data_IF_668550847315
#
_entry.id   IF_668550847315
#
_cell.length_a   1.000
_cell.length_b   1.000
_cell.length_c   1.000
_cell.angle_alpha   90.00
_cell.angle_beta   90.00
_cell.angle_gamma   90.00
#
_symmetry.space_group_name_H-M   'P 1'
#
loop_
_entity.id
_entity.type
_entity.pdbx_description
1 polymer ?
#
# COMPACT_ATOMS: atom_id res chain seq x y z
N UNK A 1 -64.21 -23.08 -3.77
CA UNK A 1 -63.67 -22.17 -4.76
C UNK A 1 -63.25 -21.24 -3.89
N UNK A 2 -63.49 -20.11 -2.47
CA UNK A 2 -62.53 -19.34 -2.53
C UNK A 2 -61.33 -19.63 -1.31
N UNK A 3 -60.93 -20.80 -0.98
CA UNK A 3 -59.95 -21.21 -0.46
C UNK A 3 -58.70 -21.50 -1.28
N UNK A 4 -58.93 -22.08 -2.48
CA UNK A 4 -58.13 -22.13 -3.39
C UNK A 4 -57.30 -21.02 -3.94
N UNK A 5 -57.88 -19.55 -4.28
CA UNK A 5 -57.55 -18.68 -4.76
C UNK A 5 -57.01 -17.96 -3.69
N UNK A 6 -56.99 -18.63 -2.23
CA UNK A 6 -56.14 -17.52 -1.36
C UNK A 6 -55.04 -18.25 -1.00
N UNK A 7 -54.94 -19.45 -1.12
CA UNK A 7 -53.27 -20.38 -1.24
C UNK A 7 -52.99 -19.97 -2.10
N UNK A 8 -53.24 -19.56 -3.72
CA UNK A 8 -52.19 -19.34 -4.79
C UNK A 8 -51.86 -18.18 -4.34
N UNK A 9 -52.89 -17.32 -3.96
CA UNK A 9 -52.12 -15.94 -3.72
C UNK A 9 -51.16 -15.73 -2.58
N UNK A 10 -51.06 -16.30 -1.60
CA UNK A 10 -50.23 -16.74 -0.47
C UNK A 10 -48.88 -17.08 -0.96
N UNK A 11 -48.85 -18.54 -1.88
CA UNK A 11 -47.96 -19.06 -2.17
C UNK A 11 -47.19 -18.21 -3.59
N UNK A 12 -47.96 -17.34 -4.14
CA UNK A 12 -47.40 -16.11 -5.15
C UNK A 12 -46.76 -15.00 -3.87
N UNK A 13 -47.06 -14.41 -2.70
CA UNK A 13 -46.43 -13.64 -2.37
C UNK A 13 -45.39 -14.20 -1.70
N UNK A 14 -45.25 -15.62 -1.25
CA UNK A 14 -44.25 -16.18 -0.42
C UNK A 14 -43.09 -16.15 -1.54
N UNK A 15 -43.26 -16.60 -2.78
CA UNK A 15 -42.49 -16.70 -4.09
C UNK A 15 -41.46 -15.21 -4.10
N UNK A 16 -42.55 -14.08 -4.37
CA UNK A 16 -42.20 -12.58 -4.67
C UNK A 16 -40.96 -12.48 -3.51
N UNK A 17 -41.59 -12.74 -2.06
CA UNK A 17 -40.59 -12.29 -1.00
C UNK A 17 -39.38 -13.18 -1.19
N UNK A 18 -39.36 -14.43 -1.40
CA UNK A 18 -37.86 -15.11 -1.55
C UNK A 18 -37.35 -14.64 -2.68
N UNK A 19 -37.66 -14.47 -3.63
CA UNK A 19 -37.04 -13.73 -4.96
C UNK A 19 -36.72 -12.33 -4.40
N UNK A 20 -37.09 -11.15 -4.02
CA UNK A 20 -36.30 -10.08 -3.03
C UNK A 20 -35.34 -10.44 -1.86
N UNK A 21 -35.70 -11.38 -1.62
CA UNK A 21 -34.45 -11.63 -0.37
C UNK A 21 -33.85 -12.14 -1.11
N UNK A 22 -33.54 -13.21 -1.96
CA UNK A 22 -32.32 -13.72 -2.86
C UNK A 22 -31.67 -12.59 -3.68
N UNK A 23 -32.38 -11.64 -4.49
CA UNK A 23 -31.68 -10.49 -5.04
C UNK A 23 -31.46 -9.53 -3.75
N UNK A 24 -31.75 -9.33 -2.70
CA UNK A 24 -31.08 -8.59 -1.63
C UNK A 24 -29.28 -9.23 -1.44
N UNK A 25 -29.66 -10.76 -1.14
CA UNK A 25 -28.34 -11.56 -0.96
C UNK A 25 -27.07 -11.11 -2.31
N UNK A 26 -27.88 -11.20 -3.04
CA UNK A 26 -27.05 -11.06 -4.63
C UNK A 26 -26.51 -9.75 -4.44
N UNK A 27 -27.20 -8.32 -4.27
CA UNK A 27 -26.81 -7.23 -4.01
C UNK A 27 -26.12 -7.06 -2.81
N UNK A 28 -24.94 -7.86 -2.27
CA UNK A 28 -24.03 -7.71 -1.13
C UNK A 28 -23.38 -6.20 -1.79
N UNK A 29 -23.49 -5.08 -1.43
CA UNK A 29 -22.86 -4.07 -1.53
C UNK A 29 -21.28 -4.46 -0.59
N UNK A 30 -20.30 -3.87 -1.06
CA UNK A 30 -19.02 -3.91 -0.42
C UNK A 30 -19.22 -3.18 0.83
N UNK A 31 -18.84 -4.15 2.09
CA UNK A 31 -19.01 -3.27 3.51
C UNK A 31 -18.00 -1.90 3.60
N UNK A 32 -18.22 -0.74 3.38
CA UNK A 32 -16.95 0.15 4.32
C UNK A 32 -17.21 0.16 5.53
N UNK A 33 -15.37 -0.23 5.59
CA UNK A 33 -15.01 -0.35 7.27
C UNK A 33 -14.92 0.94 8.11
N UNK A 34 -15.09 0.57 9.25
CA UNK A 34 -15.16 2.03 9.63
C UNK A 34 -13.56 1.89 10.62
N UNK A 35 -12.99 2.92 11.11
CA UNK A 35 -11.75 3.32 11.33
C UNK A 35 -11.81 2.38 13.05
N UNK A 36 -12.63 2.04 13.13
CA UNK A 36 -12.37 1.26 14.76
C UNK A 36 -12.11 -0.78 14.44
N UNK A 37 -12.43 -0.68 13.00
CA UNK A 37 -12.66 -2.42 12.90
C UNK A 37 -11.72 -2.30 11.88
N UNK A 38 -10.70 -1.45 11.95
CA UNK A 38 -9.32 -1.55 11.05
C UNK A 38 -8.51 -2.19 11.75
N UNK A 39 -8.16 -3.59 11.30
CA UNK A 39 -6.91 -4.05 11.79
C UNK A 39 -6.11 -4.32 11.23
N UNK A 40 -4.54 -3.66 12.20
CA UNK A 40 -3.09 -3.38 11.25
C UNK A 40 -2.19 -4.15 11.92
N UNK A 41 -1.38 -5.25 10.63
CA UNK A 41 -0.66 -5.91 10.83
C UNK A 41 0.94 -5.14 10.62
N UNK A 42 2.24 -5.96 10.96
CA UNK A 42 3.16 -5.03 10.86
C UNK A 42 4.04 -6.01 9.32
N UNK A 43 4.73 -5.77 8.70
CA UNK A 43 5.14 -6.49 7.30
C UNK A 43 6.76 -5.57 7.77
N UNK A 44 7.72 -7.03 7.78
CA UNK A 44 9.24 -6.44 7.00
C UNK A 44 9.59 -6.85 5.93
N UNK A 45 10.45 -5.92 5.17
CA UNK A 45 10.80 -6.21 3.60
C UNK A 45 12.59 -5.61 3.98
N UNK A 46 12.96 -6.98 3.35
CA UNK A 46 14.03 -6.67 3.10
C UNK A 46 14.63 -5.98 1.86
N UNK A 47 15.40 -4.59 1.92
CA UNK A 47 15.87 -4.03 0.55
C UNK A 47 16.71 -4.21 -0.30
N UNK A 48 17.40 -5.41 0.35
CA UNK A 48 18.93 -5.71 -0.41
C UNK A 48 18.45 -6.63 -1.77
N UNK A 49 19.26 -5.04 -3.02
CA UNK A 49 19.10 -5.70 -4.15
C UNK A 49 17.74 -5.29 -5.16
N UNK A 50 16.94 -5.20 -4.24
CA UNK A 50 15.41 -4.84 -4.47
C UNK A 50 15.24 -3.30 -5.94
N UNK A 51 15.38 -3.06 -6.82
CA UNK A 51 14.36 -2.69 -7.61
C UNK A 51 13.69 -1.17 -7.15
N UNK A 52 14.11 0.09 -6.56
CA UNK A 52 13.76 0.77 -6.18
C UNK A 52 11.96 1.23 -6.98
N UNK A 53 11.50 1.09 -8.25
CA UNK A 53 10.57 1.25 -8.25
C UNK A 53 9.31 0.46 -8.36
N UNK A 54 9.52 -0.88 -8.37
CA UNK A 54 9.31 -2.30 -8.04
C UNK A 54 8.68 -2.75 -6.62
N UNK A 55 9.75 -2.35 -5.73
CA UNK A 55 9.41 -2.24 -4.07
C UNK A 55 8.75 -1.28 -3.77
N UNK A 56 8.72 0.15 -4.48
CA UNK A 56 7.81 1.15 -4.09
C UNK A 56 6.52 0.60 -4.60
N UNK A 57 6.31 0.35 -5.16
CA UNK A 57 4.58 -0.02 -5.51
C UNK A 57 3.83 -1.48 -4.84
N UNK A 58 5.13 -2.23 -4.38
CA UNK A 58 4.51 -3.10 -3.74
C UNK A 58 3.76 -2.78 -1.94
N UNK A 59 4.75 -1.69 -1.69
CA UNK A 59 5.21 -0.90 -0.12
C UNK A 59 3.80 -0.30 -0.59
N UNK A 60 3.67 0.88 -1.49
CA UNK A 60 2.58 1.75 -1.35
C UNK A 60 1.11 1.17 -1.84
N UNK A 61 0.62 -0.17 -1.81
CA UNK A 61 -0.39 -0.86 -2.22
C UNK A 61 -1.07 -1.76 -0.68
N UNK A 62 0.55 -1.98 -0.01
CA UNK A 62 0.42 -2.19 1.20
C UNK A 62 -0.03 -1.49 1.84
N UNK A 63 0.73 -0.61 2.06
CA UNK A 63 -0.28 1.36 2.93
C UNK A 63 -0.96 1.67 2.53
N UNK A 64 -1.60 1.54 0.88
CA UNK A 64 -2.81 1.89 1.27
C UNK A 64 -4.08 0.38 1.72
N UNK A 65 -3.49 -0.62 1.77
CA UNK A 65 -4.78 -1.72 2.22
C UNK A 65 -5.06 -1.84 0.86
N UNK A 66 -4.94 -1.98 -0.39
CA UNK A 66 -5.12 -2.76 -1.52
C UNK A 66 -5.03 -4.43 -1.63
N UNK A 67 -3.99 -4.57 -0.65
CA UNK A 67 -3.99 -6.37 -0.38
C UNK A 67 -5.20 -7.24 0.17
N UNK A 68 -6.08 -6.36 0.87
CA UNK A 68 -7.45 -6.38 2.08
C UNK A 68 -8.61 -6.48 1.06
N UNK A 69 -8.94 -7.55 1.36
CA UNK A 69 -10.48 -7.45 0.99
C UNK A 69 -11.47 -6.41 0.86
N UNK A 70 -11.54 -5.84 2.36
CA UNK A 70 -11.74 -5.03 3.28
C UNK A 70 -11.43 -3.31 3.17
N UNK A 71 -10.56 -3.42 1.83
CA UNK A 71 -10.34 -1.80 1.56
C UNK A 71 -11.33 -0.77 1.50
N UNK A 72 -10.92 0.33 1.93
CA UNK A 72 -11.97 1.04 1.99
C UNK A 72 -11.33 2.60 1.51
N UNK A 73 -11.75 3.32 0.33
CA UNK A 73 -11.03 4.32 0.16
C UNK A 73 -10.61 5.80 0.92
N UNK A 74 -11.37 5.92 1.63
CA UNK A 74 -11.49 7.14 2.24
C UNK A 74 -11.17 6.68 4.08
N UNK A 75 -10.36 5.24 4.43
CA UNK A 75 -10.07 4.64 5.64
C UNK A 75 -9.19 4.48 5.34
N UNK A 76 -7.79 4.79 6.59
CA UNK A 76 -6.47 4.12 6.37
C UNK A 76 -6.35 2.42 6.62
N UNK A 77 -6.87 2.16 5.79
CA UNK A 77 -6.60 0.42 6.04
C UNK A 77 -5.52 0.08 5.68
N UNK A 78 -4.42 0.14 5.71
CA UNK A 78 -2.96 -0.30 5.27
C UNK A 78 -2.25 -0.99 6.84
N UNK A 79 -1.10 -1.21 6.46
CA UNK A 79 -0.31 -2.10 7.46
C UNK A 79 0.55 -1.29 7.75
N UNK A 80 1.37 -1.31 8.75
CA UNK A 80 2.55 -0.72 8.76
C UNK A 80 3.64 -1.39 8.25
N UNK A 81 4.70 -0.48 7.71
CA UNK A 81 6.00 -1.34 6.87
C UNK A 81 7.36 -1.00 7.38
N UNK A 82 8.01 -2.16 7.69
CA UNK A 82 9.44 -1.65 8.30
C UNK A 82 9.95 -2.09 7.34
N UNK A 83 10.79 -1.40 6.50
CA UNK A 83 12.09 -1.81 5.55
C UNK A 83 13.57 -1.43 5.92
N UNK A 84 14.40 -2.43 5.65
CA UNK A 84 15.96 -2.78 6.42
C UNK A 84 16.36 -2.69 5.07
N UNK A 85 17.59 -2.38 5.32
CA UNK A 85 18.89 -2.44 4.07
C UNK A 85 18.37 -1.53 3.14
N UNK A 86 18.06 -0.17 3.19
CA UNK A 86 17.81 0.80 2.15
C UNK A 86 18.72 1.46 1.44
N UNK A 87 20.34 1.34 2.29
CA UNK A 87 21.04 1.28 1.46
C UNK A 87 21.83 0.71 0.18
N UNK A 88 21.16 -0.90 -0.05
CA UNK A 88 21.48 -1.48 -0.73
C UNK A 88 20.45 -1.42 -1.83
N UNK A 89 19.41 -0.85 -2.04
CA UNK A 89 18.84 -0.67 -2.77
C UNK A 89 19.56 -0.05 -4.05
N UNK A 90 18.74 -1.10 -5.33
CA UNK A 90 18.76 -0.55 -6.48
C UNK A 90 18.12 -0.15 -7.63
N UNK A 91 18.51 0.87 -8.75
CA UNK A 91 17.83 1.02 -9.55
C UNK A 91 18.27 0.46 -10.84
N UNK A 92 17.68 0.60 -11.70
CA UNK A 92 17.29 -0.09 -13.08
C UNK A 92 18.26 0.64 -14.39
N UNK A 93 18.84 0.25 -15.23
CA UNK A 93 19.44 1.20 -16.40
C UNK A 93 20.61 2.43 -15.52
N UNK A 94 20.36 3.58 -16.65
CA UNK A 94 21.08 4.39 -16.27
C UNK A 94 20.60 5.64 -15.32
N UNK A 95 19.43 4.88 -14.57
CA UNK A 95 18.83 5.93 -13.21
C UNK A 95 19.34 6.56 -12.40
N UNK A 96 20.42 5.86 -12.00
CA UNK A 96 21.14 5.64 -10.85
C UNK A 96 22.22 7.54 -11.11
N UNK A 97 22.25 7.49 -12.53
CA UNK A 97 23.37 8.89 -12.34
C UNK A 97 22.42 10.27 -13.30
N UNK A 98 21.52 9.62 -13.78
CA UNK A 98 20.53 10.67 -14.53
C UNK A 98 19.35 10.99 -13.57
N UNK A 99 19.42 10.40 -12.92
CA UNK A 99 17.81 11.00 -11.93
C UNK A 99 18.24 12.20 -10.87
N UNK A 100 17.34 12.97 -10.96
CA UNK A 100 17.76 14.37 -10.18
C UNK A 100 16.30 14.57 -9.53
N UNK A 101 16.55 14.55 -8.11
CA UNK A 101 15.98 15.30 -6.99
C UNK A 101 16.06 16.70 -7.29
N UNK A 102 14.74 17.71 -7.07
CA UNK A 102 14.76 19.22 -7.05
C UNK A 102 13.76 18.79 -5.71
N UNK A 103 14.95 20.37 -5.45
CA UNK A 103 14.18 21.06 -3.65
C UNK A 103 14.22 22.49 -4.16
N UNK A 104 13.13 23.33 -4.63
CA UNK A 104 12.81 24.86 -4.23
C UNK A 104 13.28 25.14 -2.83
N UNK A 105 13.90 26.30 -2.17
CA UNK A 105 14.37 27.09 -1.31
C UNK A 105 13.59 27.90 -0.96
N UNK A 106 12.90 28.22 -1.66
CA UNK A 106 11.53 29.83 -1.39
C UNK A 106 11.79 30.86 -1.71
N UNK A 107 13.35 30.66 -2.34
CA UNK A 107 13.62 32.00 -2.96
C UNK A 107 13.83 32.13 -4.55
N UNK A 108 13.80 33.83 -5.63
CA UNK A 108 14.25 33.26 -6.73
C UNK A 108 15.47 32.74 -6.91
N UNK A 109 15.09 31.74 -8.00
CA UNK A 109 16.12 31.03 -8.42
C UNK A 109 17.11 30.03 -8.02
N UNK A 110 16.63 29.60 -6.33
CA UNK A 110 16.70 28.82 -5.42
C UNK A 110 16.10 27.40 -5.96
N UNK A 111 16.43 26.57 -6.63
CA UNK A 111 16.15 25.37 -7.38
C UNK A 111 17.44 24.75 -6.97
N UNK A 112 17.50 23.71 -6.42
CA UNK A 112 18.45 22.82 -5.48
C UNK A 112 18.53 21.17 -6.05
N UNK A 113 19.70 21.08 -6.64
CA UNK A 113 19.52 19.42 -7.01
C UNK A 113 20.13 18.55 -6.57
N UNK A 114 19.60 17.58 -6.91
CA UNK A 114 20.51 16.58 -5.84
C UNK A 114 20.27 14.98 -7.18
N UNK A 115 21.65 14.29 -7.63
CA UNK A 115 21.21 13.33 -8.28
C UNK A 115 21.11 11.78 -7.01
N UNK A 116 20.14 10.78 -8.00
CA UNK A 116 20.24 9.86 -6.84
C UNK A 116 21.11 8.92 -6.12
N UNK A 117 22.14 8.93 -7.20
CA UNK A 117 23.97 8.07 -6.98
C UNK A 117 24.22 9.05 -5.10
N UNK A 118 24.18 10.23 -5.48
CA UNK A 118 24.42 11.79 -4.12
C UNK A 118 24.00 10.88 -3.11
N UNK A 119 22.69 10.56 -3.50
CA UNK A 119 21.31 10.58 -2.46
C UNK A 119 22.11 9.30 -1.30
N UNK A 120 22.39 8.40 -2.69
CA UNK A 120 22.33 6.79 -1.75
C UNK A 120 23.82 6.77 -1.03
N UNK A 121 24.54 7.60 -1.51
CA UNK A 121 26.11 7.21 -0.35
C UNK A 121 26.04 8.39 0.72
N UNK A 122 25.28 9.21 0.43
CA UNK A 122 24.96 10.62 1.57
C UNK A 122 24.39 10.10 3.11
N UNK A 123 24.11 10.66 3.65
CA UNK A 123 23.94 10.42 4.90
C UNK A 123 22.46 9.93 5.18
N UNK A 124 21.59 10.20 4.39
CA UNK A 124 20.27 9.50 4.36
C UNK A 124 19.63 8.71 3.26
N UNK A 125 20.34 7.22 2.78
CA UNK A 125 19.93 7.00 1.57
C UNK A 125 18.40 6.37 1.99
N UNK A 126 17.76 6.52 2.68
CA UNK A 126 16.41 5.87 2.92
C UNK A 126 15.25 6.45 2.46
N UNK A 127 15.69 7.76 2.27
CA UNK A 127 15.08 9.01 1.31
C UNK A 127 14.61 8.29 -0.25
N UNK A 128 15.61 7.65 -0.37
CA UNK A 128 15.67 7.34 -2.24
C UNK A 128 14.14 6.67 -2.07
N UNK A 129 13.79 5.50 -1.35
CA UNK A 129 12.68 4.66 -1.26
C UNK A 129 11.56 5.77 -1.12
N UNK A 130 11.78 6.45 0.28
CA UNK A 130 10.61 7.27 1.06
C UNK A 130 10.12 8.47 0.16
N UNK A 131 10.97 8.96 -0.97
CA UNK A 131 10.28 9.61 -2.22
C UNK A 131 9.59 8.91 -3.04
N UNK A 132 10.07 8.13 -3.72
CA UNK A 132 9.44 7.02 -4.39
C UNK A 132 8.17 6.24 -3.72
N UNK A 133 8.15 5.87 -2.55
CA UNK A 133 6.15 5.13 -2.20
C UNK A 133 5.96 7.08 -2.20
N UNK A 134 6.18 8.00 -1.57
CA UNK A 134 5.78 9.21 -1.51
C UNK A 134 4.71 9.52 -2.47
N UNK A 135 5.52 9.64 -3.48
CA UNK A 135 5.16 9.55 -5.15
C UNK A 135 4.10 8.14 -5.29
N UNK A 136 3.96 7.81 -4.69
CA UNK A 136 2.95 6.26 -5.33
C UNK A 136 1.78 6.49 -4.68
N UNK A 137 1.76 6.90 -3.01
CA UNK A 137 0.61 7.30 -2.40
C UNK A 137 -0.50 8.70 -2.65
N UNK A 138 -1.36 8.93 -3.11
CA UNK A 138 -2.94 10.17 -3.26
C UNK A 138 -2.25 11.27 -2.60
N UNK A 139 -2.12 12.08 -2.66
CA UNK A 139 -1.39 13.53 -2.30
C UNK A 139 -3.17 13.86 -1.31
N UNK A 140 -2.61 14.69 -0.28
CA UNK A 140 -3.79 14.76 0.91
C UNK A 140 -3.16 14.62 2.29
N UNK A 141 -4.48 14.53 3.39
CA UNK A 141 -4.62 14.46 4.55
C UNK A 141 -4.16 12.76 4.90
N UNK A 142 -5.09 12.05 4.31
CA UNK A 142 -5.25 10.36 4.29
C UNK A 142 -4.02 9.81 3.94
N UNK A 143 -3.25 10.82 2.58
CA UNK A 143 -2.09 10.06 2.14
C UNK A 143 -0.56 10.67 3.01
N UNK A 144 -0.75 11.13 4.10
CA UNK A 144 -0.18 11.77 5.20
C UNK A 144 0.06 10.83 6.43
N UNK A 145 -1.64 10.14 6.93
CA UNK A 145 -1.46 9.47 7.16
C UNK A 145 -0.70 8.39 6.97
N UNK A 146 -1.17 7.90 5.76
CA UNK A 146 -0.49 6.08 5.50
C UNK A 146 1.15 6.40 5.73
N UNK A 147 1.81 7.57 5.29
CA UNK A 147 3.02 7.23 5.28
C UNK A 147 3.57 7.75 7.02
N UNK A 148 2.87 7.75 7.97
CA UNK A 148 3.21 7.70 8.94
C UNK A 148 3.72 6.24 9.38
N UNK A 149 3.15 5.06 8.89
CA UNK A 149 3.23 3.97 8.92
C UNK A 149 4.47 3.40 7.90
N UNK A 150 5.03 4.05 7.45
CA UNK A 150 6.17 3.59 6.66
C UNK A 150 7.44 3.63 7.77
N UNK A 151 8.10 2.65 8.00
CA UNK A 151 9.18 3.11 8.65
C UNK A 151 10.73 2.67 7.63
N UNK A 152 11.56 3.20 7.20
CA UNK A 152 12.65 3.16 6.59
C UNK A 152 14.49 3.17 7.29
N UNK A 153 15.08 2.33 7.35
CA UNK A 153 15.88 2.12 7.70
C UNK A 153 16.88 1.37 6.66
N UNK A 154 18.49 2.27 7.14
CA UNK A 154 19.66 1.98 6.05
C UNK A 154 19.91 0.68 6.35
N UNK A 155 20.24 0.19 7.28
CA UNK A 155 21.06 -0.82 8.23
C UNK A 155 20.01 -1.81 8.19
N UNK A 156 20.36 -3.17 8.55
CA UNK A 156 19.99 -4.05 8.74
C UNK A 156 19.41 -4.29 10.30
N UNK A 157 19.53 -3.15 11.35
CA UNK A 157 18.72 -3.28 12.28
C UNK A 157 17.79 -2.14 12.22
N UNK A 158 16.51 -2.89 13.38
CA UNK A 158 15.86 -1.89 13.62
C UNK A 158 15.04 -1.95 14.82
N UNK A 159 14.45 -0.89 15.30
CA UNK A 159 13.88 -1.07 16.83
C UNK A 159 12.57 -1.57 17.20
N UNK A 160 12.09 -2.12 15.82
CA UNK A 160 10.27 -2.36 15.90
C UNK A 160 10.10 -4.18 16.20
N UNK A 161 10.96 -4.95 16.99
CA UNK A 161 11.50 -6.24 17.10
C UNK A 161 9.77 -6.45 18.33
N UNK A 162 9.90 -5.90 19.01
CA UNK A 162 8.35 -5.79 20.23
C UNK A 162 7.37 -6.08 19.17
N UNK A 163 6.89 -5.59 17.77
CA UNK A 163 6.10 -5.28 17.33
C UNK A 163 5.67 -6.70 16.03
N UNK A 164 6.71 -7.54 16.37
CA UNK A 164 6.78 -9.15 15.66
C UNK A 164 6.44 -8.87 14.12
N UNK A 165 7.25 -8.30 12.93
CA UNK A 165 6.57 -7.81 12.24
C UNK A 165 7.02 -8.95 10.78
N UNK A 166 5.66 -9.69 9.80
CA UNK A 166 6.01 -10.21 9.22
C UNK A 166 6.91 -10.34 7.80
N UNK A 167 7.37 -11.10 8.21
CA UNK A 167 8.44 -11.24 6.54
C UNK A 167 7.14 -11.00 5.51
N UNK A 168 7.87 -9.74 4.59
CA UNK A 168 7.15 -9.93 2.91
C UNK A 168 8.54 -9.79 2.50
N UNK A 169 8.37 -11.03 1.79
CA UNK A 169 9.48 -11.36 0.75
C UNK A 169 8.65 -10.75 -0.52
N UNK A 170 9.24 -9.54 -1.25
CA UNK A 170 8.51 -9.18 -2.30
C UNK A 170 9.77 -9.76 -3.44
N UNK A 171 10.77 -9.83 -3.40
CA UNK A 171 11.98 -10.57 -4.27
C UNK A 171 11.44 -11.87 -5.14
N UNK A 172 10.46 -13.16 -4.22
CA UNK A 172 9.90 -14.15 -4.81
C UNK A 172 8.41 -13.64 -5.62
N UNK A 173 7.87 -12.34 -5.36
CA UNK A 173 6.48 -11.84 -6.09
C UNK A 173 6.79 -11.98 -7.60
N UNK A 174 7.70 -11.87 -7.58
CA UNK A 174 7.84 -11.17 -9.59
C UNK A 174 10.08 -11.51 -9.66
N UNK A 175 10.62 -12.64 -10.03
CA UNK A 175 11.65 -12.61 -10.59
C UNK A 175 12.26 -11.19 -11.14
N UNK A 176 11.67 -10.09 -11.89
CA UNK A 176 11.96 -9.33 -11.85
C UNK A 176 12.34 -7.82 -10.89
N UNK A 177 11.99 -8.27 -9.94
CA UNK A 177 11.92 -7.37 -8.55
C UNK A 177 13.61 -7.35 -8.14
N UNK A 178 14.25 -8.08 -8.25
CA UNK A 178 15.73 -8.26 -7.96
C UNK A 178 16.63 -7.98 -9.25
N UNK A 179 17.41 -7.33 -8.85
CA UNK A 179 18.58 -7.22 -10.24
C UNK A 179 19.52 -8.13 -10.23
N UNK A 180 19.81 -8.77 -11.16
CA UNK A 180 21.01 -9.97 -11.02
C UNK A 180 20.42 -11.47 -10.77
N UNK A 181 19.09 -11.43 -11.06
CA UNK A 181 18.46 -13.28 -10.97
C UNK A 181 18.51 -13.28 -12.45
#
# INVERSE_FOLDING_TARGET
ARSTALAARLARLRFILERSQAMKALMKTTKSVKPAEVEKKWHLVDAEGLVVGRAATIIANVLRGKHKTSFTPHVDCGDNVVVINADKIRFTGKKLANKVYYKHTGYAGGIKEITAAKVLEGRFPERVLEKAVERMIPRGPLGRQQMRNLRIFAGSEHPHGAQNPEVLDIASMNRKNKVGA
#
